data_IF_948703727761
#
_entry.id   IF_948703727761
#
_cell.length_a   1.000
_cell.length_b   1.000
_cell.length_c   1.000
_cell.angle_alpha   90.00
_cell.angle_beta   90.00
_cell.angle_gamma   90.00
#
_symmetry.space_group_name_H-M   'P 1'
#
loop_
_entity.id
_entity.type
_entity.pdbx_description
1 polymer ?
#
# COMPACT_ATOMS: atom_id res chain seq x y z
N UNK A 1 -13.32 40.97 59.96
CA UNK A 1 -13.86 41.90 59.10
C UNK A 1 -12.48 41.09 57.47
N UNK A 2 -12.70 40.41 56.28
CA UNK A 2 -12.48 40.39 55.45
C UNK A 2 -10.87 41.27 55.06
N UNK A 3 -9.33 40.42 54.13
CA UNK A 3 -8.67 40.91 53.94
C UNK A 3 -8.76 40.78 52.27
N UNK A 4 -9.12 42.11 51.63
CA UNK A 4 -8.89 42.47 50.45
C UNK A 4 -8.06 42.33 49.41
N UNK A 5 -7.26 40.95 49.38
CA UNK A 5 -5.95 41.55 48.67
C UNK A 5 -6.23 41.49 47.56
N UNK A 6 -6.04 43.07 47.10
CA UNK A 6 -5.99 43.47 45.48
C UNK A 6 -5.29 42.50 44.91
N UNK A 7 -5.87 42.20 43.56
CA UNK A 7 -4.60 41.77 42.46
C UNK A 7 -4.16 43.02 41.33
N UNK A 8 -2.90 42.73 41.91
CA UNK A 8 -2.16 43.51 41.04
C UNK A 8 -2.35 42.91 39.42
N UNK A 9 -2.73 43.91 38.50
CA UNK A 9 -2.38 43.44 37.04
C UNK A 9 -1.37 43.80 36.65
N UNK A 10 -0.15 42.79 36.29
CA UNK A 10 1.34 43.40 35.78
C UNK A 10 1.01 43.89 34.48
N UNK A 11 1.61 45.06 33.92
CA UNK A 11 1.51 45.58 32.41
C UNK A 11 2.48 44.73 31.86
N UNK A 12 2.11 44.48 30.78
CA UNK A 12 3.06 44.04 29.27
C UNK A 12 3.47 45.34 28.91
N UNK A 13 4.89 44.90 29.05
CA UNK A 13 6.20 45.34 28.32
C UNK A 13 5.89 45.12 26.86
N UNK A 14 5.21 46.01 26.23
CA UNK A 14 5.61 46.41 23.93
C UNK A 14 6.47 46.56 24.03
N UNK A 15 7.68 46.25 23.21
CA UNK A 15 8.71 46.61 22.44
C UNK A 15 10.21 45.83 22.58
N UNK A 16 9.82 45.21 21.69
CA UNK A 16 11.62 45.12 20.45
C UNK A 16 10.98 44.03 19.44
N UNK A 17 11.27 44.40 18.08
CA UNK A 17 10.67 43.71 17.20
C UNK A 17 12.14 42.79 17.11
N UNK A 18 12.17 41.11 16.86
CA UNK A 18 12.97 40.42 16.56
C UNK A 18 12.84 38.99 17.28
N UNK A 19 11.78 37.96 16.56
CA UNK A 19 12.21 36.59 17.32
C UNK A 19 10.96 36.04 16.21
N UNK A 20 11.47 34.67 15.60
CA UNK A 20 10.61 34.17 14.85
C UNK A 20 8.94 33.89 14.99
N UNK A 21 8.37 34.60 14.96
CA UNK A 21 6.56 34.37 15.07
C UNK A 21 6.11 33.04 16.11
N UNK A 22 6.24 32.90 16.73
CA UNK A 22 4.88 31.52 17.46
C UNK A 22 5.27 30.53 16.94
N UNK A 23 5.67 29.89 17.50
CA UNK A 23 5.66 28.25 17.97
C UNK A 23 4.45 27.63 16.86
N UNK A 24 3.88 27.07 15.94
CA UNK A 24 3.29 26.50 15.62
C UNK A 24 3.42 25.02 16.01
N UNK A 25 3.24 25.11 17.51
CA UNK A 25 2.61 23.94 18.87
C UNK A 25 1.33 23.67 18.63
N UNK A 26 1.44 22.55 17.83
CA UNK A 26 0.22 21.61 17.52
C UNK A 26 -0.33 21.40 19.46
N UNK A 27 -1.58 21.82 19.39
CA UNK A 27 -2.54 20.86 20.36
C UNK A 27 -2.15 19.51 20.92
N UNK A 28 -2.65 19.42 22.15
CA UNK A 28 -2.16 17.87 22.22
C UNK A 28 -2.98 16.93 21.15
N UNK A 29 -4.31 17.51 21.15
CA UNK A 29 -5.54 16.88 19.79
C UNK A 29 -4.98 16.74 18.65
N UNK A 30 -4.42 18.30 17.90
CA UNK A 30 -3.54 18.36 16.75
C UNK A 30 -2.18 16.77 16.71
N UNK A 31 -1.87 16.88 17.63
CA UNK A 31 -0.13 16.53 17.91
C UNK A 31 -0.43 14.66 17.59
N UNK A 32 -1.52 14.28 18.41
CA UNK A 32 -2.13 12.71 17.97
C UNK A 32 -2.62 12.35 16.89
N UNK A 33 -3.11 14.03 15.81
CA UNK A 33 -4.06 13.09 14.90
C UNK A 33 -2.99 13.19 14.12
N UNK A 34 -2.19 14.52 13.42
CA UNK A 34 -1.02 14.78 12.30
C UNK A 34 0.00 13.70 12.55
N UNK A 35 0.75 13.40 14.15
CA UNK A 35 2.15 12.74 14.54
C UNK A 35 1.99 11.57 15.25
N UNK A 36 0.61 11.14 14.92
CA UNK A 36 0.13 9.66 15.43
C UNK A 36 -0.58 9.08 14.65
N UNK A 37 -1.76 9.54 14.47
CA UNK A 37 -3.30 8.46 13.87
C UNK A 37 -3.07 8.46 12.10
N UNK A 38 -2.86 10.05 12.06
CA UNK A 38 -2.63 9.73 10.32
C UNK A 38 -1.29 9.16 9.92
N UNK A 39 0.06 9.42 10.77
CA UNK A 39 1.14 8.23 10.50
C UNK A 39 0.92 6.89 10.72
N UNK A 40 0.30 6.39 11.71
CA UNK A 40 -0.51 4.55 11.38
C UNK A 40 -1.62 4.26 10.17
N UNK A 41 -2.52 5.72 10.33
CA UNK A 41 -3.28 5.02 8.31
C UNK A 41 -2.62 5.01 7.48
N UNK A 42 -1.44 5.90 7.27
CA UNK A 42 -0.59 5.88 6.10
C UNK A 42 0.41 4.50 6.00
N UNK A 43 0.64 3.88 7.01
CA UNK A 43 1.51 2.76 7.28
C UNK A 43 0.49 1.85 7.04
N UNK A 44 -0.57 1.19 7.58
CA UNK A 44 -1.86 0.57 7.01
C UNK A 44 -1.98 0.74 5.65
N UNK A 45 -2.36 2.11 5.16
CA UNK A 45 -2.77 1.96 3.62
C UNK A 45 -1.51 1.70 2.65
N UNK A 46 -0.20 1.84 3.13
CA UNK A 46 1.06 1.43 2.45
C UNK A 46 1.17 0.39 2.63
N UNK A 47 0.88 -0.78 3.82
CA UNK A 47 1.56 -2.31 3.53
C UNK A 47 0.35 -2.86 3.04
N UNK A 48 -1.26 -2.25 3.22
CA UNK A 48 -2.11 -2.91 2.46
C UNK A 48 -2.09 -2.93 0.89
N UNK A 49 -1.59 -1.67 0.24
CA UNK A 49 -1.18 -1.81 -0.92
C UNK A 49 -0.14 -2.36 -1.70
N UNK A 50 0.82 -2.24 -0.55
CA UNK A 50 1.93 -3.51 -0.98
C UNK A 50 1.72 -4.98 -1.42
N UNK A 51 0.28 -5.18 -0.10
CA UNK A 51 -0.05 -6.45 -0.60
C UNK A 51 -0.75 -6.94 -1.65
N UNK A 52 -1.58 -5.73 -1.92
CA UNK A 52 -2.36 -5.75 -3.44
C UNK A 52 -1.55 -5.53 -4.77
N UNK A 53 -0.33 -4.97 -4.47
CA UNK A 53 0.51 -4.95 -5.74
C UNK A 53 1.22 -6.31 -6.09
N UNK A 54 1.27 -7.03 -4.68
CA UNK A 54 2.23 -8.49 -4.84
C UNK A 54 1.26 -9.59 -4.97
N UNK A 55 0.04 -9.61 -4.77
CA UNK A 55 -1.23 -10.25 -5.36
C UNK A 55 -1.67 -9.94 -6.54
N UNK A 56 -1.79 -8.57 -7.00
CA UNK A 56 -1.99 -8.60 -8.76
C UNK A 56 -0.85 -8.69 -9.56
N UNK A 57 0.57 -9.03 -8.99
CA UNK A 57 1.10 -9.14 -9.86
C UNK A 57 1.81 -10.37 -9.93
N UNK A 58 1.29 -11.28 -9.00
CA UNK A 58 1.08 -13.09 -9.05
C UNK A 58 0.17 -13.37 -9.75
N UNK A 59 -1.20 -12.44 -9.66
CA UNK A 59 -2.39 -12.66 -10.77
C UNK A 59 -2.26 -12.72 -12.33
N UNK A 60 -1.31 -11.53 -12.65
CA UNK A 60 -0.96 -11.02 -13.92
C UNK A 60 -0.07 -12.26 -14.52
N UNK A 61 0.78 -13.11 -13.87
CA UNK A 61 1.40 -14.09 -13.99
C UNK A 61 0.34 -15.64 -14.27
N UNK A 62 -0.41 -15.49 -13.37
CA UNK A 62 -1.08 -16.71 -13.32
C UNK A 62 -2.63 -16.78 -14.21
N UNK A 63 -2.98 -16.28 -13.95
CA UNK A 63 -4.17 -15.39 -14.36
C UNK A 63 -4.87 -16.46 -15.80
N UNK A 64 -3.41 -16.50 -16.85
CA UNK A 64 -4.13 -17.30 -17.91
C UNK A 64 -4.30 -18.75 -17.73
N UNK A 65 -4.21 -19.65 -16.44
CA UNK A 65 -4.55 -21.17 -15.91
C UNK A 65 -5.76 -20.55 -15.48
N UNK A 66 -6.58 -19.92 -14.70
CA UNK A 66 -7.70 -20.17 -14.65
C UNK A 66 -8.96 -19.50 -15.35
N UNK A 67 -8.28 -18.57 -16.66
CA UNK A 67 -8.83 -18.56 -17.83
C UNK A 67 -8.53 -20.01 -18.91
N UNK A 68 -7.77 -20.16 -19.05
CA UNK A 68 -7.11 -21.26 -20.01
C UNK A 68 -7.94 -21.75 -20.81
N UNK A 69 -9.29 -22.10 -20.29
CA UNK A 69 -10.79 -22.60 -21.62
C UNK A 69 -10.87 -21.75 -22.58
N UNK A 70 -11.14 -19.84 -22.11
CA UNK A 70 -11.54 -19.32 -23.21
C UNK A 70 -10.51 -18.69 -23.94
N UNK A 71 -8.78 -18.83 -22.98
CA UNK A 71 -7.88 -18.04 -24.07
C UNK A 71 -7.69 -18.73 -25.05
N UNK A 72 -6.63 -18.33 -26.13
CA UNK A 72 -6.56 -19.04 -26.94
C UNK A 72 -4.89 -19.89 -27.52
N UNK A 73 -4.82 -20.86 -28.17
CA UNK A 73 -3.90 -21.90 -27.70
C UNK A 73 -2.46 -21.17 -27.70
N UNK A 74 -2.25 -20.23 -29.05
CA UNK A 74 -1.41 -18.47 -28.90
C UNK A 74 -0.74 -18.17 -27.87
N UNK A 75 -2.30 -17.48 -26.99
CA UNK A 75 -2.05 -16.74 -26.08
C UNK A 75 -1.35 -17.53 -24.98
N UNK A 76 -1.83 -18.76 -24.54
CA UNK A 76 -1.25 -19.72 -23.79
C UNK A 76 -0.17 -20.08 -23.91
N UNK A 77 0.48 -20.80 -24.78
CA UNK A 77 1.83 -20.82 -25.21
C UNK A 77 2.57 -19.31 -25.27
N UNK A 78 1.90 -18.48 -24.95
CA UNK A 78 3.11 -17.12 -24.69
C UNK A 78 3.40 -16.95 -23.37
N UNK A 79 1.95 -16.93 -22.85
CA UNK A 79 2.25 -17.17 -21.08
C UNK A 79 2.60 -18.00 -20.63
N UNK A 80 2.97 -19.27 -20.82
CA UNK A 80 2.99 -20.57 -19.80
C UNK A 80 4.72 -20.63 -20.37
N UNK A 81 5.25 -20.14 -21.63
CA UNK A 81 6.65 -19.82 -21.79
C UNK A 81 7.46 -18.39 -21.04
N UNK A 82 6.86 -17.25 -21.28
CA UNK A 82 7.40 -16.86 -19.57
C UNK A 82 7.14 -16.74 -18.71
N UNK A 83 5.95 -17.76 -18.27
CA UNK A 83 6.28 -18.56 -16.86
C UNK A 83 7.41 -19.27 -16.54
N UNK A 84 7.87 -19.98 -17.82
CA UNK A 84 8.79 -21.18 -17.53
C UNK A 84 9.96 -20.12 -17.54
N UNK A 85 10.39 -18.97 -18.33
CA UNK A 85 11.09 -18.46 -18.07
C UNK A 85 11.58 -17.53 -17.21
N UNK A 86 10.43 -17.51 -16.09
CA UNK A 86 10.43 -16.38 -15.16
C UNK A 86 10.99 -17.61 -14.06
N UNK A 87 10.24 -18.78 -13.66
CA UNK A 87 10.70 -20.21 -13.27
C UNK A 87 11.81 -21.04 -13.62
N UNK A 88 12.76 -20.85 -13.91
CA UNK A 88 13.40 -21.61 -15.18
C UNK A 88 13.78 -22.74 -14.08
N UNK A 89 14.07 -22.06 -12.81
CA UNK A 89 14.71 -23.40 -11.60
C UNK A 89 13.74 -24.61 -11.51
N UNK A 90 12.57 -23.99 -11.42
CA UNK A 90 11.03 -24.47 -10.85
C UNK A 90 10.33 -25.36 -11.97
N UNK A 91 10.50 -24.64 -13.05
CA UNK A 91 9.90 -24.76 -14.35
C UNK A 91 10.15 -25.59 -15.46
N UNK A 92 9.94 -26.61 -16.08
CA UNK A 92 10.30 -26.76 -17.22
C UNK A 92 10.05 -26.58 -18.43
N UNK A 93 10.73 -26.55 -19.96
CA UNK A 93 10.09 -25.88 -20.94
C UNK A 93 9.03 -27.04 -21.45
N UNK A 94 8.81 -27.75 -21.38
CA UNK A 94 7.55 -28.84 -21.46
C UNK A 94 6.30 -28.13 -20.76
N UNK A 95 6.35 -27.27 -19.25
CA UNK A 95 5.04 -26.76 -19.26
C UNK A 95 3.96 -26.30 -19.89
N UNK A 96 4.63 -25.60 -20.95
CA UNK A 96 3.85 -25.31 -22.30
C UNK A 96 2.94 -26.34 -22.99
N UNK A 97 3.31 -27.51 -23.09
CA UNK A 97 2.57 -28.37 -23.78
C UNK A 97 1.76 -29.02 -22.60
N UNK A 98 2.20 -29.09 -21.84
CA UNK A 98 1.38 -29.34 -20.26
C UNK A 98 0.07 -28.41 -20.41
N UNK A 99 0.26 -27.16 -20.01
CA UNK A 99 -0.69 -26.24 -20.40
C UNK A 99 -1.86 -26.38 -21.58
N UNK A 100 -1.59 -26.59 -22.82
CA UNK A 100 -2.41 -27.24 -23.50
C UNK A 100 -3.15 -28.21 -23.47
N UNK A 101 -2.29 -29.73 -23.14
CA UNK A 101 -3.11 -30.89 -22.60
C UNK A 101 -4.33 -30.43 -21.68
N UNK A 102 -3.94 -29.65 -20.91
CA UNK A 102 -4.76 -28.89 -19.60
C UNK A 102 -5.98 -28.33 -20.59
N UNK A 103 -5.79 -27.81 -21.19
CA UNK A 103 -6.85 -27.09 -22.02
C UNK A 103 -8.05 -27.39 -22.77
N UNK A 104 -7.45 -28.67 -23.11
CA UNK A 104 -7.85 -30.03 -24.49
C UNK A 104 -8.60 -30.96 -23.30
N UNK A 105 -8.15 -31.25 -21.79
CA UNK A 105 -8.79 -31.99 -21.34
C UNK A 105 -10.21 -31.36 -20.79
N UNK A 106 -9.73 -29.95 -20.47
CA UNK A 106 -11.19 -29.39 -19.69
C UNK A 106 -12.32 -28.81 -20.76
N UNK A 107 -12.17 -29.21 -22.20
CA UNK A 107 -12.73 -28.54 -23.04
C UNK A 107 -13.67 -30.18 -23.68
N UNK A 108 -13.27 -31.33 -23.18
CA UNK A 108 -13.87 -32.69 -23.63
C UNK A 108 -14.81 -32.86 -22.48
N UNK A 109 -14.44 -32.03 -21.03
CA UNK A 109 -15.57 -32.21 -19.75
C UNK A 109 -16.08 -31.19 -19.55
#
# INVERSE_FOLDING_TARGET
>A
MANNRRKRKVPTKFGEYGGPSSDDQFTGSENLRVNTFNCILDSLYSEIKKGEYKYSNLHNRFDFLETIKSLETSDITKCARKLSSTYHEDLEPVVVDECLHVKAFLLKN
#
